data_IF_928334741905
#
_entry.id   IF_928334741905
#
_cell.length_a   1.000
_cell.length_b   1.000
_cell.length_c   1.000
_cell.angle_alpha   90.00
_cell.angle_beta   90.00
_cell.angle_gamma   90.00
#
_symmetry.space_group_name_H-M   'P 1'
#
loop_
_entity.id
_entity.type
_entity.pdbx_description
1 polymer ?
#
# COMPACT_ATOMS: atom_id res chain seq x y z
N UNK A 1 9.45 -6.64 1.05
CA UNK A 1 8.53 -6.73 -0.75
C UNK A 1 7.31 -6.24 -1.24
N UNK A 2 5.94 -5.98 -0.09
CA UNK A 2 4.91 -4.96 -1.05
C UNK A 2 5.57 -3.70 -0.77
N UNK A 3 6.51 -3.47 0.53
CA UNK A 3 7.27 -1.96 0.38
C UNK A 3 8.16 -1.50 -0.97
N UNK A 4 8.66 -2.59 -1.21
CA UNK A 4 9.10 -2.09 -2.68
C UNK A 4 8.31 -1.84 -3.85
N UNK A 5 7.23 -2.68 -3.91
CA UNK A 5 6.21 -2.60 -4.46
C UNK A 5 5.43 -1.28 -5.21
N UNK A 6 5.32 -0.70 -3.67
CA UNK A 6 4.53 1.16 -3.55
C UNK A 6 5.77 1.78 -3.75
N UNK A 7 6.93 1.66 -3.63
CA UNK A 7 7.65 2.17 -4.11
C UNK A 7 8.33 2.80 -5.37
N UNK A 8 8.00 1.85 -5.93
CA UNK A 8 8.04 1.21 -7.79
C UNK A 8 6.45 2.32 -8.52
N UNK A 9 6.22 1.91 -7.53
CA UNK A 9 4.49 2.25 -8.12
C UNK A 9 4.45 4.00 -7.93
N UNK A 10 4.80 4.25 -6.91
CA UNK A 10 4.90 5.71 -6.83
C UNK A 10 6.15 6.47 -7.50
N UNK A 11 7.35 5.83 -8.15
CA UNK A 11 8.18 5.84 -8.51
C UNK A 11 7.72 6.21 -10.25
N UNK A 12 7.28 5.26 -11.08
CA UNK A 12 6.43 5.32 -12.33
C UNK A 12 5.57 6.50 -12.41
N UNK A 13 4.85 6.70 -11.59
CA UNK A 13 3.62 7.44 -11.53
C UNK A 13 4.24 8.71 -11.51
N UNK A 14 4.95 9.53 -10.68
CA UNK A 14 6.01 10.49 -10.84
C UNK A 14 6.86 10.39 -12.38
N UNK A 15 6.86 9.61 -12.81
CA UNK A 15 7.46 9.50 -14.34
C UNK A 15 6.18 10.12 -15.25
N UNK A 16 5.33 9.20 -14.88
CA UNK A 16 4.13 9.45 -15.72
C UNK A 16 3.17 11.24 -15.85
N UNK A 17 3.41 11.34 -14.59
CA UNK A 17 3.15 12.99 -14.42
C UNK A 17 3.72 13.84 -14.83
N UNK A 18 5.25 13.85 -14.79
CA UNK A 18 5.95 14.32 -15.65
C UNK A 18 5.68 14.52 -17.45
N UNK A 19 5.93 13.18 -17.83
CA UNK A 19 5.69 13.08 -19.02
C UNK A 19 4.18 13.73 -19.18
N UNK A 20 3.07 13.59 -19.07
CA UNK A 20 1.87 14.46 -19.55
C UNK A 20 1.93 15.97 -19.00
N UNK A 21 2.94 16.18 -17.88
CA UNK A 21 3.08 17.89 -17.85
C UNK A 21 4.09 18.33 -19.02
N UNK A 22 4.82 17.79 -19.44
CA UNK A 22 6.05 18.00 -20.70
C UNK A 22 5.04 18.05 -21.77
N UNK A 23 4.54 17.08 -22.10
CA UNK A 23 3.20 17.28 -23.55
C UNK A 23 2.11 18.36 -23.52
N UNK A 24 1.90 18.69 -21.97
CA UNK A 24 0.97 19.53 -21.79
C UNK A 24 1.82 20.66 -22.05
N UNK A 25 2.75 21.18 -22.14
CA UNK A 25 3.69 22.26 -21.91
C UNK A 25 4.63 22.62 -23.39
N UNK A 26 4.55 21.53 -24.01
CA UNK A 26 5.53 21.68 -25.23
C UNK A 26 5.02 21.24 -26.58
N UNK A 27 3.81 20.47 -26.02
CA UNK A 27 3.35 19.97 -27.42
C UNK A 27 2.11 21.26 -28.05
N UNK A 28 1.68 21.56 -29.10
CA UNK A 28 0.71 22.30 -29.96
C UNK A 28 -1.01 21.79 -29.92
N UNK A 29 -1.06 20.95 -28.75
CA UNK A 29 -2.22 20.19 -28.59
C UNK A 29 -3.51 21.34 -29.29
N UNK A 30 -4.55 20.67 -29.78
CA UNK A 30 -5.68 21.22 -30.08
C UNK A 30 -6.52 21.31 -28.51
N UNK A 31 -7.79 22.26 -28.50
CA UNK A 31 -7.99 22.00 -27.21
C UNK A 31 -9.20 20.87 -26.53
N UNK A 32 -9.44 19.81 -27.43
CA UNK A 32 -9.69 18.13 -27.39
C UNK A 32 -8.88 17.75 -26.60
N UNK A 33 -7.73 18.07 -27.57
CA UNK A 33 -6.61 17.10 -27.07
C UNK A 33 -6.05 17.51 -25.38
N UNK A 34 -6.09 18.54 -25.55
CA UNK A 34 -5.51 19.61 -24.26
C UNK A 34 -5.95 19.04 -22.98
N UNK A 35 -7.56 19.00 -23.28
CA UNK A 35 -8.82 18.76 -21.92
C UNK A 35 -8.20 17.52 -22.17
N UNK A 36 -8.55 16.28 -22.65
CA UNK A 36 -8.22 14.70 -22.64
C UNK A 36 -6.50 15.40 -21.61
N UNK A 37 -5.83 15.66 -22.10
CA UNK A 37 -4.37 15.16 -21.70
C UNK A 37 -4.49 15.78 -20.00
N UNK A 38 -4.94 17.25 -19.63
CA UNK A 38 -5.71 17.40 -18.40
C UNK A 38 -6.27 16.61 -17.80
N UNK A 39 -7.18 16.04 -18.14
CA UNK A 39 -7.59 14.83 -17.57
C UNK A 39 -6.77 13.41 -17.50
N UNK A 40 -6.11 12.91 -18.13
CA UNK A 40 -5.11 12.18 -17.67
C UNK A 40 -4.11 12.76 -16.16
N UNK A 41 -4.17 13.90 -16.19
CA UNK A 41 -3.09 14.62 -15.27
C UNK A 41 -3.45 14.80 -14.42
N UNK A 42 -5.35 15.09 -14.02
CA UNK A 42 -5.98 14.86 -13.38
C UNK A 42 -5.92 13.47 -12.55
N UNK A 43 -6.16 12.29 -13.20
CA UNK A 43 -6.48 11.19 -13.34
C UNK A 43 -4.91 10.63 -12.08
N UNK A 44 -3.96 10.83 -12.75
CA UNK A 44 -2.76 10.56 -12.31
C UNK A 44 -2.39 11.07 -10.60
N UNK A 45 -3.22 12.74 -10.94
CA UNK A 45 -2.89 13.39 -9.60
C UNK A 45 -4.13 12.47 -8.18
N UNK A 46 -5.17 12.14 -8.75
CA UNK A 46 -6.38 11.95 -7.53
C UNK A 46 -6.22 10.35 -7.08
N UNK A 47 -5.10 9.32 -8.01
CA UNK A 47 -5.19 8.03 -7.95
C UNK A 47 -4.20 7.78 -6.39
N UNK A 48 -3.75 9.08 -5.77
CA UNK A 48 -3.07 9.14 -4.42
C UNK A 48 -3.53 8.05 -3.51
N UNK A 49 -4.98 7.96 -3.43
CA UNK A 49 -6.18 7.70 -2.10
C UNK A 49 -6.91 6.37 -1.91
N UNK A 50 -7.06 5.79 -3.68
CA UNK A 50 -7.49 4.86 -3.73
C UNK A 50 -6.66 3.08 -3.55
N UNK A 51 -5.46 3.60 -4.13
CA UNK A 51 -4.65 2.48 -4.04
C UNK A 51 -3.72 2.14 -2.70
N UNK A 52 -3.45 3.32 -1.84
CA UNK A 52 -3.55 3.16 -0.70
C UNK A 52 -4.86 2.25 0.20
N UNK A 53 -5.83 3.00 0.13
CA UNK A 53 -6.54 2.63 1.13
C UNK A 53 -7.14 0.65 0.58
N UNK A 54 -7.23 0.32 -0.72
CA UNK A 54 -7.48 -0.88 -1.10
C UNK A 54 -6.72 -1.83 -1.13
N UNK A 55 -4.93 -1.79 -1.08
CA UNK A 55 -4.24 -2.81 -1.13
C UNK A 55 -3.26 -2.49 0.67
N UNK A 56 -3.60 -1.63 1.17
CA UNK A 56 -2.85 -1.04 2.36
C UNK A 56 -4.03 -0.39 3.78
N UNK A 57 -5.25 -0.91 3.66
CA UNK A 57 -6.20 -0.89 4.97
C UNK A 57 -5.62 -2.04 5.90
N UNK A 58 -4.22 -2.17 6.14
CA UNK A 58 -4.22 -3.18 7.26
C UNK A 58 -4.12 -1.91 8.46
N UNK A 59 -5.27 -2.17 9.19
CA UNK A 59 -5.49 -1.39 10.20
C UNK A 59 -4.50 -1.75 11.62
N UNK A 60 -3.47 -0.79 11.79
CA UNK A 60 -2.86 -0.62 12.48
C UNK A 60 -3.09 -2.00 14.24
N UNK A 61 -4.27 -1.12 14.40
CA UNK A 61 -4.69 -1.34 15.85
C UNK A 61 -5.19 -3.03 15.72
N UNK A 62 -5.55 -3.16 14.54
CA UNK A 62 -6.43 -4.72 14.48
C UNK A 62 -5.14 -5.64 14.30
N UNK A 63 -3.95 -5.76 13.44
CA UNK A 63 -2.75 -6.44 13.50
C UNK A 63 -1.82 -6.13 15.21
N UNK A 64 -1.86 -5.31 15.28
CA UNK A 64 -1.21 -5.08 16.31
C UNK A 64 -2.22 -5.95 17.88
N UNK A 65 -3.46 -6.17 17.82
CA UNK A 65 -4.49 -6.97 18.54
C UNK A 65 -4.26 -8.56 18.09
N UNK A 66 -4.38 -8.43 17.14
CA UNK A 66 -4.04 -10.11 16.12
C UNK A 66 -2.74 -10.46 16.25
N UNK A 67 -1.50 -9.78 16.67
CA UNK A 67 0.09 -10.17 17.17
C UNK A 67 -0.07 -10.44 18.59
N UNK A 68 -0.50 -9.53 19.22
CA UNK A 68 -0.59 -9.70 20.64
C UNK A 68 -1.17 -10.98 21.39
N UNK A 69 -2.44 -11.31 20.52
CA UNK A 69 -3.15 -12.57 21.25
C UNK A 69 -2.49 -13.99 20.16
N UNK A 70 -1.88 -13.69 18.79
CA UNK A 70 -1.03 -14.99 18.71
C UNK A 70 0.39 -15.25 19.51
N UNK A 71 1.21 -14.30 19.98
CA UNK A 71 1.99 -14.35 20.97
C UNK A 71 1.61 -15.30 22.48
N UNK A 72 0.29 -14.38 22.97
CA UNK A 72 -0.21 -14.93 24.07
C UNK A 72 -0.25 -15.96 24.39
N UNK A 73 -0.91 -16.53 22.53
CA UNK A 73 -1.44 -18.44 22.60
C UNK A 73 -0.37 -19.07 22.68
N UNK A 74 0.96 -18.77 22.05
CA UNK A 74 1.96 -19.74 21.87
C UNK A 74 3.15 -19.95 23.28
N UNK A 75 2.96 -18.53 24.52
CA UNK A 75 2.94 -18.67 25.17
C UNK A 75 2.56 -19.53 26.32
N UNK A 76 1.00 -19.56 26.81
CA UNK A 76 0.61 -20.21 27.06
C UNK A 76 0.46 -21.64 26.89
N UNK A 77 0.62 -22.30 25.50
CA UNK A 77 0.96 -23.60 24.95
C UNK A 77 2.28 -23.97 25.62
N UNK A 78 3.67 -23.24 25.28
CA UNK A 78 4.49 -23.32 25.57
C UNK A 78 4.36 -23.77 27.07
N UNK A 79 3.78 -23.00 28.13
CA UNK A 79 3.68 -23.30 29.48
C UNK A 79 2.85 -24.37 29.95
N UNK A 80 2.09 -24.52 29.14
CA UNK A 80 0.90 -25.81 29.25
C UNK A 80 1.75 -26.95 29.22
N UNK A 81 2.48 -26.98 27.63
CA UNK A 81 3.49 -27.96 27.69
C UNK A 81 3.92 -28.91 28.24
N UNK A 82 4.69 -27.60 29.16
CA UNK A 82 6.02 -27.95 30.57
C UNK A 82 5.44 -28.49 31.59
N UNK A 83 4.39 -27.70 32.13
CA UNK A 83 3.31 -28.43 33.24
C UNK A 83 2.68 -29.55 33.33
N UNK A 84 2.12 -29.80 32.20
CA UNK A 84 1.43 -31.02 31.85
C UNK A 84 1.57 -32.09 30.67
N UNK A 85 3.49 -32.21 30.49
CA UNK A 85 3.76 -33.17 29.65
C UNK A 85 5.56 -33.26 30.12
N UNK A 86 5.96 -32.34 30.21
CA UNK A 86 7.38 -32.56 30.94
C UNK A 86 7.65 -32.91 32.18
N UNK A 87 6.47 -32.01 32.99
CA UNK A 87 6.60 -31.91 34.49
C UNK A 87 6.18 -33.32 35.44
N UNK A 88 5.22 -33.74 34.34
CA UNK A 88 4.10 -35.11 34.46
C UNK A 88 4.31 -35.96 34.71
N UNK A 89 5.84 -36.36 33.91
CA UNK A 89 6.33 -37.62 33.37
C UNK A 89 7.57 -37.98 34.54
#
# INVERSE_FOLDING_TARGET
MLVKFSEIFIQERKKTMMIILHIMAHEDLDADYFKQVQTMADLVRTKKLEISANVFTVHIPIVLNFAGRAISYIVLMIQYFYMHVVTSS
#
